data_IF_870527093180
#
_entry.id   IF_870527093180
#
_cell.length_a   1.000
_cell.length_b   1.000
_cell.length_c   1.000
_cell.angle_alpha   90.00
_cell.angle_beta   90.00
_cell.angle_gamma   90.00
#
_symmetry.space_group_name_H-M   'P 1'
#
loop_
_entity.id
_entity.type
_entity.pdbx_description
1 polymer ?
#
# COMPACT_ATOMS: atom_id res chain seq x y z
N UNK A 1 1.65 16.28 11.92
CA UNK A 1 0.49 15.59 10.90
C UNK A 1 1.40 14.28 9.96
N UNK A 2 0.73 13.47 9.97
CA UNK A 2 1.10 11.89 9.78
C UNK A 2 0.39 11.80 8.13
N UNK A 3 1.15 10.91 7.77
CA UNK A 3 0.62 10.47 6.28
C UNK A 3 -0.18 8.79 6.89
N UNK A 4 -1.34 9.20 5.77
CA UNK A 4 -2.26 8.20 6.04
C UNK A 4 -2.54 7.44 4.98
N UNK A 5 -2.32 7.35 4.16
CA UNK A 5 -1.98 6.47 2.66
C UNK A 5 -1.17 6.50 1.82
N UNK A 6 0.00 5.77 1.30
CA UNK A 6 0.90 5.78 0.50
C UNK A 6 0.38 5.59 -0.41
N UNK A 7 0.48 6.26 -1.78
CA UNK A 7 0.26 5.82 -3.56
C UNK A 7 1.86 6.25 -4.13
N UNK A 8 1.60 4.72 -4.78
CA UNK A 8 3.18 4.24 -5.26
C UNK A 8 2.39 3.80 -6.96
N UNK A 9 2.63 4.97 -7.85
CA UNK A 9 2.34 4.43 -8.99
C UNK A 9 2.11 2.90 -9.89
N UNK A 10 3.40 2.14 -9.89
CA UNK A 10 3.25 1.15 -10.32
C UNK A 10 5.09 0.50 -9.84
N UNK A 11 4.43 -1.05 -9.80
CA UNK A 11 5.32 -2.08 -9.33
C UNK A 11 6.18 -2.74 -10.24
N UNK A 12 6.98 -2.57 -10.96
CA UNK A 12 7.75 -3.51 -11.98
C UNK A 12 8.88 -4.01 -12.34
N UNK A 13 10.02 -4.01 -13.35
CA UNK A 13 11.06 -5.12 -13.00
C UNK A 13 12.26 -4.19 -12.51
N UNK A 14 11.98 -3.20 -12.22
CA UNK A 14 12.98 -2.20 -11.63
C UNK A 14 12.73 -2.29 -10.01
N UNK A 15 11.59 -2.04 -9.59
CA UNK A 15 11.00 -1.94 -8.09
C UNK A 15 11.54 -3.53 -7.59
N UNK A 16 11.35 -4.95 -8.37
CA UNK A 16 11.35 -6.23 -8.31
C UNK A 16 12.79 -6.47 -7.87
N UNK A 17 13.56 -5.52 -8.93
CA UNK A 17 15.19 -5.85 -8.64
C UNK A 17 15.76 -5.24 -7.16
N UNK A 18 14.98 -4.76 -6.95
CA UNK A 18 15.09 -3.72 -5.95
C UNK A 18 15.56 -2.50 -5.84
N UNK A 19 15.80 -1.97 -7.20
CA UNK A 19 16.09 -0.54 -7.79
C UNK A 19 14.82 0.61 -7.93
N UNK A 20 14.89 1.88 -8.16
CA UNK A 20 13.42 2.29 -8.09
C UNK A 20 12.64 3.03 -7.40
N UNK A 21 11.60 2.65 -7.39
CA UNK A 21 11.10 2.86 -6.20
C UNK A 21 10.89 2.04 -4.65
N UNK A 22 11.40 1.09 -5.44
CA UNK A 22 11.79 -0.16 -4.07
C UNK A 22 11.72 -0.06 -2.63
N UNK A 23 12.69 1.19 -2.23
CA UNK A 23 12.79 1.60 -1.37
C UNK A 23 11.42 2.26 -0.40
N UNK A 24 11.13 3.12 -1.30
CA UNK A 24 9.52 3.74 -0.83
C UNK A 24 8.69 2.95 -0.81
N UNK A 25 8.53 1.84 -1.01
CA UNK A 25 7.42 0.35 -1.22
C UNK A 25 8.15 -0.43 0.17
N UNK A 26 9.34 -0.39 0.40
CA UNK A 26 9.73 -1.37 1.87
C UNK A 26 9.15 -0.33 3.04
N UNK A 27 9.74 1.40 2.72
CA UNK A 27 9.43 1.84 3.84
C UNK A 27 7.66 2.08 4.35
N UNK A 28 7.01 2.14 3.14
CA UNK A 28 5.66 2.16 3.37
C UNK A 28 5.28 0.90 3.85
N UNK A 29 5.57 -0.30 3.45
CA UNK A 29 5.27 -1.42 4.20
C UNK A 29 6.05 -1.90 5.74
N UNK A 30 6.94 -1.06 6.43
CA UNK A 30 7.52 -1.19 7.65
C UNK A 30 7.00 0.16 8.46
N UNK A 31 6.46 1.04 7.62
CA UNK A 31 5.91 2.26 8.42
C UNK A 31 4.53 1.16 8.75
N UNK A 32 4.09 0.07 8.10
CA UNK A 32 2.27 -0.47 8.41
C UNK A 32 1.42 0.41 7.40
N UNK A 33 1.90 1.50 7.02
CA UNK A 33 1.05 2.30 5.77
C UNK A 33 0.02 1.40 5.28
N UNK A 34 -0.83 2.04 5.08
CA UNK A 34 -1.96 1.61 3.54
C UNK A 34 -1.06 1.97 2.64
N UNK A 35 -1.10 1.48 1.40
CA UNK A 35 -0.12 1.26 0.15
C UNK A 35 -1.45 0.99 -0.96
N UNK A 36 -0.97 1.63 -1.39
CA UNK A 36 -2.47 1.31 -3.24
C UNK A 36 -0.85 1.80 -4.22
N UNK A 37 -1.03 0.57 -5.29
CA UNK A 37 -0.03 0.41 -6.24
C UNK A 37 -0.68 0.01 -7.06
N UNK A 38 -0.43 0.21 -8.88
CA UNK A 38 -0.34 -0.93 -9.61
C UNK A 38 0.74 -2.18 -9.57
N UNK A 39 0.37 -3.08 -10.20
CA UNK A 39 1.08 -4.29 -10.35
C UNK A 39 0.40 -5.01 -12.11
N UNK A 40 1.47 -4.79 -12.92
CA UNK A 40 1.36 -5.67 -14.03
C UNK A 40 0.75 -7.05 -13.82
N UNK A 41 0.42 -7.80 -14.69
CA UNK A 41 0.10 -9.11 -14.47
C UNK A 41 1.30 -10.25 -14.31
N UNK A 42 1.86 -9.98 -15.42
CA UNK A 42 3.33 -10.37 -15.29
C UNK A 42 4.50 -10.49 -14.30
N UNK A 43 4.17 -8.98 -13.43
CA UNK A 43 4.98 -8.48 -12.20
C UNK A 43 4.18 -9.18 -10.82
N UNK A 44 3.10 -10.01 -10.67
CA UNK A 44 1.88 -11.14 -9.76
C UNK A 44 3.15 -11.70 -9.05
N UNK A 45 3.36 -12.70 -9.71
CA UNK A 45 4.60 -13.81 -8.63
C UNK A 45 5.94 -12.91 -8.45
N UNK A 46 5.83 -11.34 -8.41
CA UNK A 46 7.24 -10.73 -7.82
C UNK A 46 6.49 -10.07 -7.01
N UNK A 47 5.71 -9.52 -7.14
CA UNK A 47 4.91 -8.88 -5.79
C UNK A 47 4.83 -9.13 -4.83
N UNK A 48 3.70 -10.55 -4.95
CA UNK A 48 3.20 -11.46 -4.02
C UNK A 48 4.90 -11.64 -3.00
N UNK A 49 5.66 -12.16 -3.31
CA UNK A 49 7.40 -12.68 -2.41
C UNK A 49 7.59 -11.23 -2.05
N UNK A 50 7.32 -9.88 -2.67
CA UNK A 50 8.35 -8.43 -2.15
C UNK A 50 7.24 -8.07 -1.28
N UNK A 51 5.97 -8.18 -1.52
CA UNK A 51 4.95 -7.61 -0.43
C UNK A 51 4.89 -8.67 0.99
N UNK A 52 5.07 -9.58 0.58
CA UNK A 52 4.72 -10.29 2.26
C UNK A 52 4.08 -9.99 3.13
N UNK A 53 2.94 -10.01 2.77
CA UNK A 53 1.67 -9.65 3.62
C UNK A 53 0.37 -9.48 2.81
N UNK A 54 -0.47 -9.40 3.48
CA UNK A 54 -2.08 -9.66 2.91
C UNK A 54 -2.05 -8.20 2.07
N UNK A 55 -2.85 -8.42 0.67
CA UNK A 55 -3.34 -7.74 0.26
C UNK A 55 -4.81 -7.90 -1.06
N UNK A 56 -5.42 -6.89 -1.28
CA UNK A 56 -6.31 -7.09 -1.45
C UNK A 56 -6.34 -6.45 -3.26
N UNK A 57 -6.84 -6.96 -4.50
CA UNK A 57 -6.67 -6.97 -5.77
C UNK A 57 -8.09 -6.24 -6.13
N UNK A 58 -8.10 -4.60 -6.31
CA UNK A 58 -9.05 -3.83 -6.75
C UNK A 58 -9.30 -3.94 -8.28
N UNK A 59 -10.37 -3.68 -8.49
CA UNK A 59 -10.98 -3.58 -10.20
C UNK A 59 -10.18 -2.03 -10.35
N UNK A 60 -9.83 -1.79 -11.43
CA UNK A 60 -9.35 -0.27 -11.89
C UNK A 60 -10.48 0.55 -12.28
N UNK A 61 -11.36 0.69 -11.11
CA UNK A 61 -12.55 1.75 -11.22
C UNK A 61 -12.38 2.38 -10.03
N UNK A 62 -12.46 3.49 -10.93
CA UNK A 62 -12.54 5.21 -9.40
C UNK A 62 -13.60 4.29 -8.26
N UNK A 63 -14.56 4.52 -8.62
CA UNK A 63 -15.44 3.76 -7.18
C UNK A 63 -14.86 3.01 -6.22
N UNK A 64 -14.02 2.11 -6.72
CA UNK A 64 -13.98 0.94 -5.71
C UNK A 64 -12.51 0.87 -5.21
N UNK A 65 -11.78 2.14 -5.64
CA UNK A 65 -10.77 2.28 -5.21
C UNK A 65 -10.86 3.13 -3.84
N UNK A 66 -12.16 4.08 -3.99
CA UNK A 66 -12.35 5.37 -3.29
C UNK A 66 -13.17 4.60 -1.95
N UNK A 67 -13.88 3.50 -2.26
CA UNK A 67 -14.87 2.20 -1.51
C UNK A 67 -13.29 1.69 -0.47
N UNK A 68 -12.66 0.92 -0.87
CA UNK A 68 -11.50 1.05 -0.36
C UNK A 68 -10.55 1.71 0.86
N UNK A 69 -10.43 2.85 0.34
CA UNK A 69 -9.43 3.39 0.95
C UNK A 69 -10.43 4.63 2.05
N UNK A 70 -11.48 4.94 1.62
CA UNK A 70 -12.36 5.15 2.64
C UNK A 70 -12.85 3.93 3.96
N UNK A 71 -12.71 2.71 3.51
CA UNK A 71 -12.84 1.36 4.56
C UNK A 71 -11.48 1.97 5.36
N UNK A 72 -9.98 1.35 4.76
CA UNK A 72 -8.83 1.75 5.11
C UNK A 72 -8.44 3.06 6.22
N UNK A 73 -9.05 4.01 5.83
CA UNK A 73 -9.34 5.28 6.56
C UNK A 73 -10.09 5.34 7.73
N UNK A 74 -11.07 4.32 7.84
CA UNK A 74 -12.09 4.41 8.99
C UNK A 74 -11.54 3.81 10.19
N UNK A 75 -10.79 2.25 9.68
CA UNK A 75 -10.29 1.28 10.79
C UNK A 75 -9.24 1.83 10.81
N UNK A 76 -8.23 2.77 10.79
CA UNK A 76 -7.21 3.47 10.89
C UNK A 76 -7.34 4.47 12.00
N UNK A 77 -8.38 5.29 12.19
CA UNK A 77 -9.20 5.63 12.89
C UNK A 77 -9.70 5.50 14.05
N UNK A 78 -9.87 4.08 14.08
CA UNK A 78 -10.05 3.10 14.93
C UNK A 78 -9.31 3.11 16.12
N UNK A 79 -8.22 2.59 15.75
CA UNK A 79 -6.79 2.54 16.00
C UNK A 79 -5.81 3.55 16.39
N UNK A 80 -5.64 4.94 15.89
CA UNK A 80 -5.39 6.12 16.12
C UNK A 80 -5.72 6.98 17.37
N UNK A 81 -7.28 6.61 17.62
CA UNK A 81 -7.41 6.81 18.87
C UNK A 81 -7.06 6.51 20.24
N UNK A 82 -6.21 6.07 20.39
CA UNK A 82 -5.60 5.42 21.93
C UNK A 82 -4.26 5.85 22.54
N UNK A 83 -4.29 6.53 20.93
CA UNK A 83 -2.20 6.79 21.48
C UNK A 83 -2.14 8.63 21.09
N UNK A 84 -3.08 9.15 22.19
CA UNK A 84 -1.78 10.68 22.88
C UNK A 84 -2.48 10.94 24.12
N UNK A 85 -1.88 10.42 25.46
CA UNK A 85 -1.94 11.04 26.44
C UNK A 85 -0.62 10.71 27.87
N UNK A 86 0.37 10.82 27.41
CA UNK A 86 1.24 10.84 28.34
C UNK A 86 2.11 12.51 28.59
#
# INVERSE_FOLDING_TARGET
AGCDLVLLNKFGKLEAAGNGLAGAFRAAIAAELPLLTSISPAHDPAWRRFADREFAILPPDAAAIDRWRRAILATQREGQGEAHCV
#
